data_IF_206807061772
#
_entry.id   IF_206807061772
#
_cell.length_a   1.000
_cell.length_b   1.000
_cell.length_c   1.000
_cell.angle_alpha   90.00
_cell.angle_beta   90.00
_cell.angle_gamma   90.00
#
_symmetry.space_group_name_H-M   'P 1'
#
loop_
_entity.id
_entity.type
_entity.pdbx_description
1 polymer ?
#
# COMPACT_ATOMS: atom_id res chain seq x y z
N UNK A 1 38.51 24.74 -37.42
CA UNK A 1 37.44 24.07 -36.52
C UNK A 1 36.20 23.71 -36.91
N UNK A 2 35.59 23.05 -36.72
CA UNK A 2 33.93 22.82 -37.63
C UNK A 2 33.18 22.57 -36.87
N UNK A 3 31.86 23.62 -36.51
CA UNK A 3 30.96 22.85 -35.69
C UNK A 3 30.09 22.24 -36.45
N UNK A 4 29.42 20.93 -36.23
CA UNK A 4 28.49 20.00 -36.60
C UNK A 4 27.82 19.59 -36.01
N UNK A 5 26.15 20.36 -36.18
CA UNK A 5 24.77 20.03 -35.71
C UNK A 5 24.41 18.70 -36.09
N UNK A 6 24.22 17.74 -34.59
CA UNK A 6 23.44 16.59 -34.88
C UNK A 6 21.89 16.37 -35.34
N UNK A 7 21.38 15.58 -35.45
CA UNK A 7 19.73 15.61 -35.68
C UNK A 7 19.08 15.60 -34.51
N UNK A 8 19.71 15.25 -33.61
CA UNK A 8 19.20 15.70 -32.36
C UNK A 8 19.35 16.98 -31.30
N UNK A 9 19.91 17.79 -32.14
CA UNK A 9 20.51 19.33 -31.81
C UNK A 9 21.32 19.25 -31.12
N UNK A 10 22.69 18.63 -30.96
CA UNK A 10 23.45 18.59 -29.98
C UNK A 10 24.80 19.39 -31.07
N UNK A 11 25.25 19.96 -30.60
CA UNK A 11 26.61 21.09 -31.31
C UNK A 11 27.42 20.41 -31.17
N UNK A 12 28.81 19.34 -31.73
CA UNK A 12 29.77 18.58 -32.02
C UNK A 12 30.79 20.15 -32.56
N UNK A 13 31.73 20.29 -31.37
CA UNK A 13 33.23 21.47 -31.69
C UNK A 13 34.13 19.98 -32.44
N UNK A 14 34.59 20.26 -33.61
CA UNK A 14 35.42 19.27 -34.25
C UNK A 14 36.26 20.14 -34.78
N UNK A 15 37.53 19.61 -34.29
CA UNK A 15 39.03 20.23 -34.64
C UNK A 15 39.78 18.88 -34.96
N UNK A 16 40.28 19.21 -36.67
CA UNK A 16 40.73 17.69 -37.18
C UNK A 16 40.48 16.52 -37.37
N UNK A 17 39.02 16.50 -37.32
CA UNK A 17 38.09 15.61 -37.39
C UNK A 17 38.04 14.77 -36.37
N UNK A 18 38.34 15.45 -34.92
CA UNK A 18 38.33 14.41 -33.44
C UNK A 18 37.41 16.09 -33.05
N UNK A 19 35.89 14.91 -31.72
CA UNK A 19 35.17 16.25 -31.09
C UNK A 19 35.83 16.55 -29.98
N UNK A 20 36.08 17.50 -30.26
CA UNK A 20 36.96 18.11 -28.75
C UNK A 20 36.10 19.29 -27.30
N UNK A 21 34.19 19.45 -27.97
CA UNK A 21 33.50 19.78 -26.87
C UNK A 21 32.20 19.21 -27.50
N UNK A 22 31.29 18.69 -27.14
CA UNK A 22 29.79 18.32 -27.02
C UNK A 22 29.07 19.09 -26.31
N UNK A 23 28.22 19.98 -26.89
CA UNK A 23 26.88 21.17 -26.19
C UNK A 23 25.75 20.00 -26.63
N UNK A 24 25.24 19.24 -25.31
CA UNK A 24 24.17 18.35 -25.68
C UNK A 24 22.68 19.47 -26.18
N UNK A 25 22.25 19.28 -27.21
CA UNK A 25 21.13 20.37 -27.72
C UNK A 25 20.04 19.87 -26.43
N UNK A 26 19.52 21.28 -26.39
CA UNK A 26 18.30 21.25 -25.36
C UNK A 26 16.95 20.55 -25.62
N UNK A 27 17.05 19.03 -25.38
CA UNK A 27 16.26 18.89 -25.64
C UNK A 27 14.91 19.28 -24.70
N UNK A 28 14.13 19.78 -24.86
CA UNK A 28 12.46 20.05 -24.56
C UNK A 28 12.00 19.22 -23.54
N UNK A 29 12.51 19.09 -22.04
CA UNK A 29 12.21 18.04 -20.48
C UNK A 29 10.90 17.83 -21.21
N UNK A 30 10.77 16.44 -20.90
CA UNK A 30 9.36 16.13 -21.24
C UNK A 30 8.39 16.68 -19.97
N UNK A 31 6.86 17.32 -20.44
CA UNK A 31 5.97 17.28 -19.10
C UNK A 31 6.38 16.23 -17.55
N UNK A 32 7.14 14.70 -17.77
CA UNK A 32 7.37 14.15 -17.27
C UNK A 32 8.74 14.33 -16.07
N UNK A 33 9.53 14.85 -16.84
CA UNK A 33 11.05 15.03 -16.65
C UNK A 33 11.25 16.32 -15.35
N UNK A 34 9.56 16.89 -14.58
CA UNK A 34 9.59 17.55 -13.67
C UNK A 34 10.09 16.87 -12.71
N UNK A 35 10.62 17.38 -11.36
CA UNK A 35 10.63 16.28 -10.57
C UNK A 35 9.59 16.71 -9.54
N UNK A 36 8.89 15.69 -9.33
CA UNK A 36 8.02 15.54 -8.04
C UNK A 36 7.76 16.25 -7.27
N UNK A 37 7.24 17.63 -6.61
CA UNK A 37 7.12 18.80 -5.42
C UNK A 37 5.99 18.01 -4.95
N UNK A 38 6.05 17.75 -3.75
CA UNK A 38 5.07 17.87 -2.58
C UNK A 38 4.45 18.97 -2.82
N UNK A 39 5.28 20.49 -2.48
CA UNK A 39 4.54 21.58 -2.06
C UNK A 39 3.97 22.46 -3.63
N UNK A 40 4.44 21.78 -4.48
CA UNK A 40 3.59 22.34 -5.99
C UNK A 40 2.22 21.44 -5.93
N UNK A 41 2.58 20.65 -6.04
CA UNK A 41 1.13 19.25 -5.57
C UNK A 41 -0.36 19.75 -4.47
N UNK A 42 0.26 20.19 -3.21
CA UNK A 42 -0.21 21.58 -2.01
C UNK A 42 -1.07 22.38 -2.75
N UNK A 43 -0.24 23.06 -3.57
CA UNK A 43 -0.48 24.31 -4.11
C UNK A 43 -1.60 24.34 -4.94
N UNK A 44 -1.19 23.23 -6.12
CA UNK A 44 -2.89 22.60 -6.74
C UNK A 44 -3.98 22.42 -6.31
N UNK A 45 -3.69 21.84 -4.92
CA UNK A 45 -4.79 20.87 -4.14
C UNK A 45 -5.31 22.42 -3.31
N UNK A 46 -5.15 23.34 -2.89
CA UNK A 46 -5.82 24.35 -2.20
C UNK A 46 -6.50 25.31 -3.61
N UNK A 47 -5.68 25.22 -4.78
CA UNK A 47 -6.63 25.79 -5.99
C UNK A 47 -7.52 25.43 -6.57
N UNK A 48 -7.65 23.89 -6.32
CA UNK A 48 -8.71 23.34 -6.41
C UNK A 48 -9.77 23.34 -5.59
N UNK A 49 -9.39 23.51 -4.27
CA UNK A 49 -10.64 23.90 -3.44
C UNK A 49 -11.32 25.15 -3.16
N UNK A 50 -10.38 26.32 -3.74
CA UNK A 50 -10.88 27.42 -3.87
C UNK A 50 -11.39 27.18 -5.34
N UNK A 51 -11.20 26.70 -6.36
CA UNK A 51 -12.44 26.29 -7.22
C UNK A 51 -13.26 25.57 -7.17
N UNK A 52 -13.38 24.69 -6.21
CA UNK A 52 -14.89 23.87 -5.62
C UNK A 52 -15.66 24.92 -5.49
N UNK A 53 -15.13 25.99 -4.38
CA UNK A 53 -16.10 26.41 -3.30
C UNK A 53 -16.53 27.68 -4.33
N UNK A 54 -15.33 28.39 -5.04
CA UNK A 54 -15.74 30.05 -5.35
C UNK A 54 -15.81 29.92 -6.57
N UNK A 55 -15.34 29.18 -7.32
CA UNK A 55 -15.02 28.87 -8.79
C UNK A 55 -13.90 29.60 -9.45
N UNK A 56 -13.39 30.57 -9.87
CA UNK A 56 -12.62 30.91 -10.52
C UNK A 56 -11.51 31.75 -9.46
N UNK A 57 -11.69 32.50 -8.31
CA UNK A 57 -11.41 33.12 -7.41
C UNK A 57 -11.52 32.78 -5.92
N UNK A 58 -10.90 33.35 -5.04
CA UNK A 58 -11.27 34.21 -3.73
C UNK A 58 -12.09 35.26 -3.63
N UNK A 59 -13.19 34.80 -3.00
CA UNK A 59 -14.38 36.01 -2.98
C UNK A 59 -13.77 37.22 -2.54
N UNK A 60 -14.03 38.57 -2.85
CA UNK A 60 -13.93 39.46 -1.83
C UNK A 60 -14.45 40.00 -0.61
N UNK A 61 -13.59 39.99 0.29
CA UNK A 61 -14.36 39.75 1.90
C UNK A 61 -15.06 40.93 1.72
N UNK A 62 -14.50 42.63 1.16
CA UNK A 62 -15.49 43.79 1.41
C UNK A 62 -15.09 43.88 2.75
N UNK A 63 -16.12 44.70 3.44
CA UNK A 63 -16.11 44.66 4.90
C UNK A 63 -17.17 43.55 5.64
N UNK A 64 -17.26 42.58 5.23
CA UNK A 64 -17.95 41.27 6.22
C UNK A 64 -16.62 40.17 7.09
N UNK A 65 -17.92 39.80 7.81
CA UNK A 65 -16.83 38.95 8.90
C UNK A 65 -16.00 37.94 8.05
N UNK A 66 -16.22 37.76 6.82
CA UNK A 66 -15.60 36.42 6.12
C UNK A 66 -14.17 36.52 5.92
N UNK A 67 -13.70 37.93 6.20
CA UNK A 67 -12.18 38.66 5.88
C UNK A 67 -11.51 37.22 6.05
N UNK A 68 -11.54 37.00 7.54
CA UNK A 68 -10.41 35.50 8.03
C UNK A 68 -10.20 34.36 7.26
N UNK A 69 -11.60 34.16 6.92
CA UNK A 69 -11.63 32.71 6.03
C UNK A 69 -11.04 33.21 4.79
N UNK A 70 -11.69 34.60 4.31
CA UNK A 70 -10.95 34.41 3.35
C UNK A 70 -8.46 34.73 2.67
N UNK A 71 -8.73 35.18 3.91
CA UNK A 71 -7.44 35.50 4.42
C UNK A 71 -6.73 33.83 4.91
N UNK A 72 -7.50 33.22 5.19
CA UNK A 72 -6.90 31.33 5.29
C UNK A 72 -6.46 30.67 3.79
N UNK A 73 -6.97 31.16 3.08
CA UNK A 73 -6.94 30.15 2.01
C UNK A 73 -5.25 30.84 1.56
N UNK A 74 -5.23 32.49 1.83
CA UNK A 74 -3.73 33.33 1.28
C UNK A 74 -2.42 32.33 2.46
N UNK A 75 -2.95 32.41 3.25
CA UNK A 75 -2.46 31.72 4.69
C UNK A 75 -1.82 30.28 4.40
N UNK A 76 -2.86 29.37 3.65
CA UNK A 76 -2.73 27.76 3.61
C UNK A 76 -1.67 27.61 2.08
N UNK A 77 -1.90 28.88 1.25
CA UNK A 77 -1.18 28.80 0.31
C UNK A 77 0.72 29.28 0.29
N UNK A 78 0.58 30.58 1.49
CA UNK A 78 2.10 30.82 1.60
C UNK A 78 2.58 29.98 2.49
N UNK A 79 1.94 29.16 3.52
CA UNK A 79 2.17 27.76 4.29
C UNK A 79 3.19 26.32 3.84
N UNK A 80 2.23 26.18 2.25
CA UNK A 80 2.91 25.43 1.42
C UNK A 80 4.45 25.43 0.78
N UNK A 81 5.33 26.22 1.44
CA UNK A 81 6.76 27.02 1.23
C UNK A 81 7.35 26.58 -0.31
N UNK A 82 6.51 26.77 -1.23
CA UNK A 82 6.60 26.20 -2.95
C UNK A 82 7.70 27.76 -3.34
N UNK A 83 8.41 27.36 -3.98
CA UNK A 83 9.04 28.72 -4.59
C UNK A 83 8.37 29.22 -6.02
N UNK A 84 6.83 29.66 -5.32
CA UNK A 84 6.05 30.80 -6.11
C UNK A 84 5.70 32.15 -5.26
N UNK A 85 6.19 33.01 -6.54
CA UNK A 85 5.97 34.12 -5.62
C UNK A 85 4.62 34.44 -5.49
N UNK A 86 3.95 34.11 -3.93
CA UNK A 86 3.03 35.13 -3.19
C UNK A 86 2.17 36.08 -3.82
N UNK A 87 2.83 36.99 -4.43
CA UNK A 87 2.54 38.43 -4.55
C UNK A 87 1.77 38.06 -6.17
N UNK A 88 2.90 37.51 -6.91
CA UNK A 88 1.83 36.86 -8.18
C UNK A 88 0.94 35.74 -8.11
N UNK A 89 1.05 35.32 -6.96
CA UNK A 89 -0.24 34.14 -6.85
C UNK A 89 -1.02 34.85 -6.12
N UNK A 90 -1.48 35.69 -5.19
CA UNK A 90 -2.55 36.56 -4.98
C UNK A 90 -3.36 37.51 -6.13
N UNK A 91 -2.40 37.88 -6.87
CA UNK A 91 -3.22 38.91 -8.51
C UNK A 91 -3.77 38.03 -8.76
N UNK A 92 -3.54 36.69 -8.70
CA UNK A 92 -5.02 36.32 -9.72
C UNK A 92 -5.48 35.48 -8.83
N UNK A 93 -5.56 35.25 -7.38
CA UNK A 93 -6.14 34.06 -7.18
C UNK A 93 -7.41 34.85 -5.85
N UNK A 94 -6.42 36.44 -5.37
CA UNK A 94 -7.16 36.95 -4.46
C UNK A 94 -6.57 38.90 -4.83
N UNK A 95 -7.46 39.08 -5.91
CA UNK A 95 -6.79 40.69 -6.16
C UNK A 95 -7.25 41.24 -5.30
N UNK A 96 -7.95 41.47 -4.50
CA UNK A 96 -8.30 42.39 -3.66
C UNK A 96 -7.36 42.59 -2.29
N UNK A 97 -6.57 41.33 -1.87
CA UNK A 97 -5.96 41.37 -0.69
C UNK A 97 -5.11 42.13 -0.67
N UNK A 98 -4.45 43.51 -0.19
CA UNK A 98 -3.70 44.32 -0.21
C UNK A 98 -2.41 43.53 0.08
N UNK A 99 -1.24 44.41 0.08
CA UNK A 99 0.05 44.09 0.51
C UNK A 99 0.25 44.33 1.89
N UNK A 100 -0.30 44.91 2.37
CA UNK A 100 -0.20 45.17 4.06
C UNK A 100 -1.22 43.43 4.52
N UNK A 101 -2.20 42.84 3.50
CA UNK A 101 -2.69 41.41 4.18
C UNK A 101 -1.57 40.66 4.21
N UNK A 102 -1.04 40.94 3.20
CA UNK A 102 0.00 39.49 1.98
C UNK A 102 1.48 39.71 3.38
N UNK A 103 1.96 40.84 3.30
CA UNK A 103 2.78 40.69 3.84
C UNK A 103 3.45 39.88 5.27
N UNK A 104 2.42 40.33 6.42
CA UNK A 104 2.67 39.65 7.88
C UNK A 104 2.46 37.63 7.25
N UNK A 105 1.29 37.68 6.08
CA UNK A 105 1.13 35.82 5.97
C UNK A 105 2.77 35.42 5.41
N UNK A 106 3.47 36.25 4.28
CA UNK A 106 4.47 35.98 3.85
C UNK A 106 5.99 35.81 4.71
N UNK A 107 5.73 36.98 6.07
CA UNK A 107 7.01 37.19 6.47
C UNK A 107 6.93 35.81 7.94
N UNK A 108 5.58 35.22 8.45
CA UNK A 108 5.34 34.25 9.03
C UNK A 108 5.40 33.15 8.60
N UNK A 109 5.19 33.16 7.09
CA UNK A 109 5.57 31.57 6.55
C UNK A 109 6.82 31.62 6.02
N UNK A 110 8.05 32.45 5.82
CA UNK A 110 8.99 32.14 5.84
C UNK A 110 9.61 31.79 6.90
N UNK A 111 9.37 32.17 8.02
CA UNK A 111 10.47 31.94 9.30
C UNK A 111 10.17 30.47 9.84
N UNK A 112 9.49 29.80 8.74
CA UNK A 112 8.80 28.23 9.35
C UNK A 112 10.00 27.22 8.85
N UNK A 113 10.84 26.52 9.17
CA UNK A 113 11.53 25.46 8.44
C UNK A 113 10.95 24.38 7.80
N UNK A 114 9.83 24.47 8.11
CA UNK A 114 9.11 23.08 7.47
C UNK A 114 7.54 23.99 7.07
N UNK A 115 7.22 22.94 5.75
CA UNK A 115 5.86 23.34 5.37
C UNK A 115 4.82 22.81 6.42
N UNK A 116 3.50 23.80 6.16
CA UNK A 116 2.33 23.38 7.12
C UNK A 116 1.98 21.75 7.36
N UNK A 117 1.93 21.24 7.79
CA UNK A 117 1.15 19.55 8.32
C UNK A 117 -0.04 19.52 7.70
N UNK A 118 -0.73 18.52 7.02
CA UNK A 118 -1.86 18.30 6.02
C UNK A 118 -2.96 18.48 6.80
N UNK A 119 -2.77 18.57 7.87
CA UNK A 119 -4.10 18.49 9.18
C UNK A 119 -4.39 19.78 9.27
N UNK A 120 -3.10 21.01 9.67
CA UNK A 120 -3.10 22.32 9.66
C UNK A 120 -3.86 22.74 8.74
N UNK A 121 -3.37 22.76 7.47
CA UNK A 121 -3.79 22.95 6.08
C UNK A 121 -5.52 22.74 6.16
N UNK A 122 -6.34 21.54 6.46
CA UNK A 122 -7.41 21.25 6.29
C UNK A 122 -8.04 21.87 7.32
N UNK A 123 -7.64 22.59 8.44
CA UNK A 123 -8.33 23.35 9.54
C UNK A 123 -8.30 24.41 9.26
N UNK A 124 -7.39 24.82 8.89
CA UNK A 124 -7.41 26.44 8.05
C UNK A 124 -8.63 26.97 7.32
N UNK A 125 -8.92 25.83 6.65
CA UNK A 125 -9.60 25.61 5.09
C UNK A 125 -10.73 25.32 5.25
N UNK A 126 -10.94 24.30 6.45
CA UNK A 126 -12.33 23.76 6.96
C UNK A 126 -12.44 22.80 6.23
N UNK A 127 -11.91 21.44 5.39
CA UNK A 127 -12.03 20.68 4.53
C UNK A 127 -12.58 19.75 5.44
N UNK A 128 -13.73 19.27 4.85
CA UNK A 128 -13.95 18.11 5.47
C UNK A 128 -13.77 17.06 4.31
N UNK A 129 -13.73 15.27 5.47
CA UNK A 129 -12.98 14.10 4.53
C UNK A 129 -14.31 13.97 3.66
N UNK A 130 -15.76 14.42 3.54
CA UNK A 130 -16.29 14.39 2.16
C UNK A 130 -15.70 15.19 0.87
N UNK A 131 -15.59 15.86 1.22
CA UNK A 131 -14.88 17.49 0.01
C UNK A 131 -13.49 16.02 -0.44
N UNK A 132 -12.62 16.09 0.84
CA UNK A 132 -11.05 15.16 0.44
C UNK A 132 -11.37 14.72 -0.49
N UNK A 133 -12.52 13.71 -0.25
CA UNK A 133 -12.96 12.30 -0.82
C UNK A 133 -13.06 12.69 -2.62
N UNK A 134 -14.36 13.73 -2.39
CA UNK A 134 -14.92 14.03 -3.61
C UNK A 134 -13.92 14.78 -4.74
N UNK A 135 -12.91 15.51 -3.86
CA UNK A 135 -12.15 16.12 -4.93
C UNK A 135 -10.78 15.44 -5.28
N UNK A 136 -10.71 13.94 -4.60
CA UNK A 136 -9.09 13.46 -4.67
C UNK A 136 -8.33 14.30 -3.87
N UNK A 137 -8.25 14.59 -2.65
CA UNK A 137 -7.23 15.69 -2.47
C UNK A 137 -6.01 14.39 -1.64
N UNK A 138 -4.50 14.46 -2.09
CA UNK A 138 -3.59 13.55 -1.39
C UNK A 138 -2.90 14.39 0.11
N UNK A 139 -2.75 15.56 -0.25
CA UNK A 139 -1.39 15.98 0.81
C UNK A 139 -2.84 16.96 1.76
N UNK A 140 -3.58 17.50 1.28
CA UNK A 140 -4.11 18.53 2.32
C UNK A 140 -5.56 16.78 3.37
N UNK A 141 -5.25 17.69 4.54
CA UNK A 141 -6.02 16.00 5.71
C UNK A 141 -7.54 17.02 5.64
N UNK A 142 -8.35 16.54 6.23
CA UNK A 142 -9.75 16.64 6.71
C UNK A 142 -9.91 16.84 8.27
N UNK A 143 -10.42 17.90 8.61
CA UNK A 143 -10.63 18.96 10.27
C UNK A 143 -11.90 18.15 10.65
N UNK A 144 -12.89 17.67 10.36
CA UNK A 144 -13.96 16.45 10.42
C UNK A 144 -14.45 15.57 11.11
N UNK A 145 -13.08 14.38 10.97
CA UNK A 145 -12.45 13.70 11.26
C UNK A 145 -11.48 13.41 11.68
N UNK A 146 -10.91 12.43 13.07
CA UNK A 146 -9.07 12.21 13.57
C UNK A 146 -8.85 11.55 12.38
N UNK A 147 -7.36 11.66 12.76
CA UNK A 147 -6.27 11.19 11.67
C UNK A 147 -6.87 9.13 11.72
N UNK A 148 -6.78 8.82 13.10
CA UNK A 148 -6.89 7.27 13.14
C UNK A 148 -8.39 6.88 12.41
N UNK A 149 -9.88 7.63 12.71
CA UNK A 149 -10.99 7.13 11.77
C UNK A 149 -10.87 7.50 10.42
N UNK A 150 -10.02 8.38 9.97
CA UNK A 150 -9.34 8.07 8.78
C UNK A 150 -8.20 7.18 8.08
N UNK A 151 -7.40 6.53 8.72
CA UNK A 151 -6.45 5.91 8.34
C UNK A 151 -7.37 4.65 8.56
N UNK A 152 -8.34 4.55 9.46
CA UNK A 152 -9.86 3.26 9.77
C UNK A 152 -10.37 3.16 8.39
N UNK A 153 -10.72 4.73 7.95
CA UNK A 153 -11.92 4.53 6.54
C UNK A 153 -11.28 3.99 5.65
N UNK A 154 -9.66 4.25 5.76
CA UNK A 154 -8.86 4.37 4.32
C UNK A 154 -8.78 2.72 4.02
N UNK A 155 -8.55 1.82 5.16
CA UNK A 155 -7.76 0.54 5.04
C UNK A 155 -9.15 -0.28 5.05
N UNK A 156 -10.81 0.30 5.10
CA UNK A 156 -11.64 -0.56 4.73
C UNK A 156 -12.15 -0.50 3.23
N UNK A 157 -11.61 0.47 2.70
CA UNK A 157 -11.94 1.02 1.39
C UNK A 157 -11.16 0.03 0.53
N UNK A 158 -10.00 0.17 1.28
CA UNK A 158 -8.97 -0.86 0.66
C UNK A 158 -9.09 -2.30 0.47
N UNK A 159 -10.19 -2.99 1.48
CA UNK A 159 -10.47 -4.07 1.40
C UNK A 159 -11.35 -4.38 0.99
N UNK A 160 -12.90 -3.50 0.78
CA UNK A 160 -13.59 -3.26 0.09
C UNK A 160 -12.97 -3.80 -1.68
N UNK A 161 -12.41 -2.69 -2.14
CA UNK A 161 -11.94 -2.71 -3.31
C UNK A 161 -10.92 -4.20 -3.52
N UNK A 162 -10.21 -4.75 -2.52
CA UNK A 162 -9.54 -6.06 -2.85
C UNK A 162 -10.33 -7.02 -2.64
N UNK A 163 -11.37 -7.25 -2.03
CA UNK A 163 -12.47 -8.23 -2.17
C UNK A 163 -13.30 -8.09 -3.62
N UNK A 164 -13.80 -7.17 -3.99
CA UNK A 164 -14.15 -6.84 -5.40
C UNK A 164 -13.16 -7.09 -6.81
N UNK A 165 -11.98 -6.75 -6.44
CA UNK A 165 -10.66 -7.19 -7.40
C UNK A 165 -10.76 -8.42 -7.57
N UNK A 166 -10.69 -9.38 -5.99
CA UNK A 166 -10.45 -10.87 -6.28
C UNK A 166 -12.09 -11.11 -6.77
N UNK A 167 -13.40 -11.01 -6.50
CA UNK A 167 -14.17 -11.57 -6.38
C UNK A 167 -14.57 -11.36 -8.54
N UNK A 168 -14.14 -10.06 -9.03
CA UNK A 168 -14.00 -9.99 -10.52
C UNK A 168 -13.12 -10.86 -11.01
N UNK A 169 -11.51 -11.18 -10.49
CA UNK A 169 -10.53 -11.90 -11.14
C UNK A 169 -11.39 -13.34 -11.10
N UNK A 170 -11.99 -14.04 -9.96
CA UNK A 170 -12.41 -15.34 -9.96
C UNK A 170 -13.06 -15.17 -10.88
N UNK A 171 -14.49 -14.34 -11.16
CA UNK A 171 -15.88 -14.21 -12.43
C UNK A 171 -14.85 -14.59 -14.17
N UNK A 172 -13.73 -13.72 -14.56
CA UNK A 172 -12.96 -13.50 -15.15
C UNK A 172 -11.96 -14.82 -15.60
N UNK A 173 -11.93 -15.46 -14.47
CA UNK A 173 -11.13 -16.54 -14.68
C UNK A 173 -12.24 -18.05 -14.62
N UNK A 174 -13.41 -17.86 -15.26
CA UNK A 174 -14.44 -18.63 -15.45
C UNK A 174 -14.95 -19.44 -13.85
N UNK A 175 -14.48 -19.61 -12.83
CA UNK A 175 -14.15 -20.11 -11.58
C UNK A 175 -16.03 -20.05 -11.30
N UNK A 176 -16.62 -21.26 -10.72
CA UNK A 176 -17.94 -21.74 -10.91
C UNK A 176 -18.41 -20.15 -9.47
N UNK A 177 -19.72 -19.80 -9.21
CA UNK A 177 -19.95 -19.38 -8.44
C UNK A 177 -20.07 -20.50 -7.06
N UNK A 178 -20.13 -20.24 -5.69
CA UNK A 178 -20.66 -20.92 -4.92
C UNK A 178 -21.67 -21.91 -4.42
N UNK A 179 -22.83 -20.94 -5.36
CA UNK A 179 -24.34 -21.51 -5.17
C UNK A 179 -24.17 -22.85 -6.19
N UNK A 180 -23.30 -21.94 -7.51
CA UNK A 180 -23.59 -24.14 -8.66
C UNK A 180 -22.82 -24.81 -8.32
N UNK A 181 -21.61 -24.43 -7.56
CA UNK A 181 -20.60 -25.87 -7.03
C UNK A 181 -21.17 -26.74 -5.63
N UNK A 182 -22.01 -25.73 -4.74
CA UNK A 182 -23.05 -26.57 -3.44
C UNK A 182 -24.02 -27.41 -4.68
N UNK A 183 -24.30 -26.67 -5.36
CA UNK A 183 -25.63 -27.45 -6.04
C UNK A 183 -25.15 -28.56 -6.67
N UNK A 184 -24.05 -28.88 -7.50
CA UNK A 184 -23.34 -29.97 -7.88
C UNK A 184 -22.19 -30.95 -6.90
N UNK A 185 -22.24 -30.28 -5.60
CA UNK A 185 -22.10 -31.54 -4.89
C UNK A 185 -22.19 -32.23 -4.47
N UNK A 186 -21.99 -33.40 -4.16
CA UNK A 186 -22.43 -34.80 -3.72
C UNK A 186 -24.00 -34.37 -2.51
N UNK A 187 -23.09 -33.48 -1.66
CA UNK A 187 -24.02 -33.16 -0.94
C UNK A 187 -25.40 -32.57 -1.32
N UNK A 188 -25.22 -31.72 -2.09
CA UNK A 188 -26.61 -30.99 -2.75
C UNK A 188 -27.15 -32.09 -3.94
N UNK A 189 -26.50 -32.80 -4.56
CA UNK A 189 -27.33 -33.68 -5.03
C UNK A 189 -28.14 -35.29 -4.52
N UNK A 190 -27.28 -35.29 -2.99
CA UNK A 190 -27.67 -36.34 -1.69
C UNK A 190 -28.49 -37.78 -3.03
N UNK A 191 -27.26 -38.18 -3.42
CA UNK A 191 -26.98 -39.58 -4.65
C UNK A 191 -28.33 -40.88 -3.22
N UNK A 192 -27.67 -40.56 -2.21
CA UNK A 192 -27.87 -42.31 -0.76
C UNK A 192 -29.87 -41.45 -0.80
N UNK A 193 -30.42 -40.55 -1.33
CA UNK A 193 -31.45 -40.55 -1.03
C UNK A 193 -32.55 -41.05 -2.14
N UNK A 194 -31.52 -41.51 -3.30
CA UNK A 194 -31.96 -42.20 -4.91
C UNK A 194 -32.08 -43.50 -4.28
N UNK A 195 -30.73 -43.82 -3.71
CA UNK A 195 -30.77 -45.33 -3.52
C UNK A 195 -31.52 -45.74 -2.02
N UNK A 196 -32.26 -44.86 -1.39
CA UNK A 196 -33.02 -45.65 -0.23
C UNK A 196 -32.08 -45.97 0.71
N UNK A 197 -30.77 -45.42 0.77
CA UNK A 197 -29.89 -45.81 1.83
C UNK A 197 -29.36 -44.27 2.69
N UNK A 198 -28.59 -44.33 4.04
CA UNK A 198 -28.62 -43.55 4.82
C UNK A 198 -26.93 -42.85 4.07
N UNK A 199 -27.20 -41.60 4.67
CA UNK A 199 -26.16 -40.77 3.60
C UNK A 199 -24.62 -41.13 4.78
N UNK A 200 -24.54 -42.19 5.57
CA UNK A 200 -23.16 -42.62 6.21
C UNK A 200 -23.01 -44.05 5.32
N UNK A 201 -24.11 -44.59 5.24
CA UNK A 201 -23.83 -45.94 4.73
C UNK A 201 -23.16 -45.78 3.12
N UNK A 202 -23.68 -44.99 2.79
CA UNK A 202 -23.89 -44.70 1.17
C UNK A 202 -21.85 -44.38 1.24
N UNK A 203 -21.75 -42.84 2.33
CA UNK A 203 -20.22 -43.02 1.87
C UNK A 203 -18.83 -44.01 2.16
N UNK A 204 -19.54 -44.93 3.28
CA UNK A 204 -18.77 -46.19 3.54
C UNK A 204 -18.62 -47.06 2.86
N UNK A 205 -19.82 -47.42 1.65
CA UNK A 205 -19.67 -48.67 0.48
C UNK A 205 -18.70 -47.70 -0.45
N UNK A 206 -18.83 -46.52 -0.42
CA UNK A 206 -17.61 -45.39 -1.52
C UNK A 206 -16.76 -45.54 -0.72
N UNK A 207 -16.14 -46.47 0.18
CA UNK A 207 -14.68 -46.33 0.87
C UNK A 207 -13.71 -45.48 0.11
N UNK A 208 -13.00 -44.78 1.26
CA UNK A 208 -11.75 -44.35 0.92
C UNK A 208 -11.01 -45.20 0.44
N UNK A 209 -10.35 -45.11 -0.88
CA UNK A 209 -9.53 -45.95 -1.69
C UNK A 209 -7.95 -45.41 -0.79
N UNK A 210 -7.23 -46.66 -0.44
CA UNK A 210 -5.69 -46.55 0.19
C UNK A 210 -5.06 -45.11 -0.34
N UNK A 211 -5.08 -44.38 0.61
CA UNK A 211 -4.82 -42.81 0.57
C UNK A 211 -2.98 -43.20 -0.06
N UNK A 212 -3.16 -42.74 -1.48
CA UNK A 212 -1.35 -42.67 -2.01
C UNK A 212 -0.35 -41.98 -1.18
N UNK A 213 0.02 -42.69 -0.17
CA UNK A 213 1.37 -41.73 0.43
C UNK A 213 2.84 -42.07 -0.51
N UNK A 214 2.79 -40.28 -0.66
CA UNK A 214 3.88 -40.14 -1.85
C UNK A 214 4.87 -40.13 -0.96
N UNK A 215 5.47 -41.06 -0.73
CA UNK A 215 6.87 -41.26 0.31
C UNK A 215 8.03 -40.11 -0.44
N UNK A 216 8.01 -38.99 0.28
CA UNK A 216 8.87 -37.74 -0.18
C UNK A 216 10.06 -38.33 -0.35
N UNK A 217 10.82 -39.00 -0.12
CA UNK A 217 12.32 -39.39 0.39
C UNK A 217 13.02 -38.70 0.34
N UNK A 218 12.59 -37.27 -0.19
CA UNK A 218 14.11 -36.33 -0.41
C UNK A 218 14.57 -35.44 1.02
N UNK A 219 13.43 -35.72 2.14
CA UNK A 219 13.79 -35.24 3.29
C UNK A 219 14.74 -35.81 4.33
N UNK A 220 14.49 -37.09 4.30
CA UNK A 220 15.07 -38.41 4.94
C UNK A 220 16.29 -38.55 5.25
N UNK A 221 17.08 -37.77 5.82
CA UNK A 221 18.65 -37.54 6.12
C UNK A 221 19.06 -39.11 6.64
N UNK A 222 19.31 -39.91 5.63
CA UNK A 222 19.78 -41.25 6.25
C UNK A 222 20.38 -41.49 7.48
N UNK A 223 20.36 -41.42 8.90
CA UNK A 223 21.41 -41.21 9.81
C UNK A 223 22.89 -42.25 9.11
N UNK A 224 23.85 -42.01 9.10
CA UNK A 224 24.84 -43.43 9.12
C UNK A 224 24.94 -43.86 10.10
N UNK A 225 24.99 -45.82 9.33
CA UNK A 225 24.84 -46.82 10.89
C UNK A 225 26.84 -46.87 10.72
N UNK A 226 27.08 -46.67 12.20
CA UNK A 226 28.70 -46.66 12.46
C UNK A 226 29.19 -48.10 12.33
N UNK A 227 28.23 -48.99 12.19
CA UNK A 227 28.43 -50.43 11.65
C UNK A 227 28.46 -51.26 10.70
N UNK A 228 29.09 -50.72 9.77
CA UNK A 228 29.83 -51.09 8.33
C UNK A 228 31.35 -50.71 8.09
N UNK A 229 32.28 -51.30 8.57
CA UNK A 229 33.58 -50.83 8.07
C UNK A 229 33.56 -52.41 7.19
N UNK A 230 34.37 -52.39 5.66
CA UNK A 230 34.77 -53.34 5.56
C UNK A 230 34.21 -53.57 4.13
N UNK A 231 34.36 -53.77 2.90
CA UNK A 231 35.17 -54.00 2.21
C UNK A 231 35.55 -53.25 0.40
N UNK A 232 36.35 -53.49 0.08
CA UNK A 232 37.10 -53.16 -0.93
C UNK A 232 36.80 -52.50 -2.48
N UNK A 233 36.96 -51.62 -3.09
CA UNK A 233 37.02 -51.69 -4.09
C UNK A 233 36.32 -52.19 -5.55
N UNK A 234 35.35 -51.49 -6.32
CA UNK A 234 35.96 -51.45 -7.56
C UNK A 234 35.40 -49.82 -8.28
N UNK A 235 36.13 -49.27 -9.27
CA UNK A 235 36.08 -48.13 -9.43
C UNK A 235 35.37 -47.11 -10.69
N UNK A 236 35.80 -46.39 -10.65
CA UNK A 236 35.00 -45.13 -12.06
C UNK A 236 33.50 -44.63 -12.23
N UNK A 237 33.33 -43.67 -11.71
CA UNK A 237 32.46 -42.97 -12.47
C UNK A 237 32.57 -41.39 -11.69
N UNK A 238 33.37 -40.54 -12.68
CA UNK A 238 33.48 -39.38 -11.75
C UNK A 238 31.68 -38.27 -12.06
N UNK A 239 31.63 -37.80 -10.62
CA UNK A 239 31.07 -36.69 -10.82
C UNK A 239 31.53 -35.32 -9.95
N UNK A 240 31.46 -34.48 -10.58
CA UNK A 240 32.25 -33.01 -9.61
C UNK A 240 31.27 -32.42 -8.93
N UNK A 241 32.47 -32.73 -7.95
CA UNK A 241 32.35 -32.22 -6.23
C UNK A 241 33.07 -30.46 -6.46
N UNK A 242 31.82 -29.47 -6.62
CA UNK A 242 31.71 -27.89 -6.04
C UNK A 242 32.98 -27.52 -5.03
N UNK A 243 34.01 -27.48 -5.45
CA UNK A 243 34.90 -26.92 -4.04
C UNK A 243 34.19 -25.05 -3.59
N UNK A 244 33.78 -25.60 -2.72
CA UNK A 244 33.21 -23.95 -1.82
C UNK A 244 34.62 -23.50 -1.37
N UNK A 245 34.53 -22.42 -1.45
CA UNK A 245 35.61 -21.39 -0.65
C UNK A 245 35.70 -21.09 0.51
N UNK A 246 37.14 -21.77 1.62
CA UNK A 246 37.88 -21.88 2.91
C UNK A 246 37.23 -19.94 3.10
N UNK A 247 37.10 -19.67 4.19
CA UNK A 247 37.05 -18.42 4.49
C UNK A 247 37.67 -18.30 5.89
N UNK A 248 39.35 -17.53 5.58
CA UNK A 248 40.06 -17.36 6.87
C UNK A 248 39.87 -16.34 7.44
N UNK A 249 40.22 -16.21 8.43
CA UNK A 249 40.04 -14.74 9.35
C UNK A 249 40.63 -14.13 9.47
N UNK A 250 40.15 -13.01 10.17
CA UNK A 250 41.09 -11.65 10.02
C UNK A 250 39.51 -10.46 10.76
N UNK A 251 40.00 -9.85 11.81
CA UNK A 251 40.17 -8.88 12.50
C UNK A 251 38.75 -8.17 13.19
N UNK A 252 39.11 -8.08 14.68
CA UNK A 252 38.12 -6.99 15.72
C UNK A 252 37.84 -5.58 15.26
N UNK A 253 36.78 -5.41 15.63
CA UNK A 253 36.40 -3.48 16.67
C UNK A 253 34.93 -3.98 17.02
N UNK A 254 34.25 -3.29 18.07
CA UNK A 254 34.66 -2.92 18.96
C UNK A 254 33.55 -2.76 20.14
N UNK A 255 33.43 -3.01 21.34
CA UNK A 255 32.72 -2.98 22.35
C UNK A 255 32.07 -1.58 22.52
N UNK A 256 30.63 -1.49 22.98
CA UNK A 256 30.15 -0.78 24.46
C UNK A 256 28.51 -1.25 24.38
N UNK A 257 28.04 -1.85 25.05
CA UNK A 257 27.13 -1.16 26.63
C UNK A 257 25.98 -0.04 26.52
N UNK A 258 25.08 -0.49 27.33
CA UNK A 258 24.02 -1.24 28.30
C UNK A 258 22.62 -1.22 28.09
N UNK A 259 22.12 -2.36 28.55
CA UNK A 259 21.96 -2.87 29.55
C UNK A 259 20.39 -2.41 30.20
N UNK A 260 19.73 -3.23 31.25
CA UNK A 260 18.71 -2.91 31.76
C UNK A 260 16.80 -3.75 30.99
N UNK A 261 16.10 -4.38 31.47
CA UNK A 261 16.48 -5.32 32.27
C UNK A 261 15.35 -6.50 32.16
N UNK A 262 15.59 -7.46 32.88
CA UNK A 262 14.32 -8.84 32.62
C UNK A 262 13.27 -8.86 33.49
N UNK A 263 12.00 -8.95 33.31
CA UNK A 263 11.55 -10.16 34.34
C UNK A 263 10.14 -10.01 33.70
N UNK A 264 9.15 -10.77 34.24
CA UNK A 264 8.01 -11.43 33.87
C UNK A 264 7.08 -12.29 32.51
N UNK A 265 7.60 -13.29 32.91
CA UNK A 265 6.90 -14.67 32.19
C UNK A 265 6.15 -15.08 33.48
N UNK A 266 4.45 -14.60 32.86
CA UNK A 266 3.64 -14.89 33.86
C UNK A 266 3.31 -15.97 33.41
N UNK A 267 2.45 -17.14 33.95
CA UNK A 267 2.18 -18.08 33.41
C UNK A 267 0.54 -18.14 33.27
N UNK A 268 0.03 -18.11 31.28
CA UNK A 268 -1.03 -18.44 31.70
C UNK A 268 -1.38 -20.23 31.23
N UNK A 269 -2.70 -20.36 32.18
CA UNK A 269 -2.98 -22.10 31.57
C UNK A 269 -3.34 -22.10 30.09
N UNK A 270 -3.55 -22.99 29.53
CA UNK A 270 -4.28 -23.14 28.07
C UNK A 270 -6.14 -23.09 28.78
N UNK A 271 -6.59 -22.14 28.26
CA UNK A 271 -8.15 -22.75 28.61
C UNK A 271 -9.01 -24.24 27.94
N UNK A 272 -9.25 -24.95 28.96
CA UNK A 272 -9.36 -26.15 28.48
C UNK A 272 -10.71 -26.04 27.75
N UNK A 273 -10.72 -27.09 26.79
CA UNK A 273 -12.03 -28.02 25.85
C UNK A 273 -13.42 -28.02 26.92
N UNK A 274 -14.25 -27.77 26.47
CA UNK A 274 -15.67 -28.72 26.98
C UNK A 274 -17.01 -28.28 27.01
N UNK A 275 -17.88 -28.62 26.02
CA UNK A 275 -19.14 -27.78 25.59
C UNK A 275 -19.92 -28.50 24.52
N UNK A 276 -19.71 -29.58 23.82
CA UNK A 276 -20.46 -30.07 22.75
C UNK A 276 -22.47 -30.27 23.57
N UNK A 277 -22.81 -29.20 22.90
CA UNK A 277 -24.41 -29.53 23.37
C UNK A 277 -25.21 -30.48 22.73
N UNK A 278 -25.24 -31.19 24.01
CA UNK A 278 -26.72 -32.89 23.17
C UNK A 278 -27.32 -32.24 22.38
N UNK A 279 -27.47 -32.49 20.94
CA UNK A 279 -28.83 -32.68 20.28
C UNK A 279 -29.99 -33.68 20.29
N UNK A 280 -31.05 -32.45 21.24
CA UNK A 280 -32.20 -33.27 21.81
C UNK A 280 -32.72 -33.93 20.16
N UNK A 281 -32.78 -35.00 20.65
CA UNK A 281 -34.10 -35.86 19.41
C UNK A 281 -35.39 -36.52 20.46
N UNK A 282 -36.75 -35.84 19.49
CA UNK A 282 -38.31 -36.21 19.71
C UNK A 282 -38.45 -37.69 20.18
N UNK A 283 -39.62 -37.60 21.59
CA UNK A 283 -40.49 -38.20 21.51
C UNK A 283 -42.25 -37.10 20.95
N UNK A 284 -42.84 -38.49 20.56
CA UNK A 284 -44.22 -38.04 20.17
C UNK A 284 -44.85 -38.67 20.96
N UNK A 285 -45.96 -38.27 21.29
CA UNK A 285 -47.32 -38.87 21.29
C UNK A 285 -48.48 -37.60 21.84
N UNK A 286 -49.44 -37.41 21.76
CA UNK A 286 -50.75 -38.22 21.13
C UNK A 286 -51.33 -37.41 20.27
N UNK A 287 -52.57 -38.17 19.18
CA UNK A 287 -53.33 -38.70 19.55
C UNK A 287 -55.16 -37.85 20.03
N UNK A 288 -55.77 -38.24 18.88
CA UNK A 288 -57.40 -37.63 19.24
C UNK A 288 -57.81 -36.09 19.98
N UNK A 289 -58.23 -35.45 18.91
CA UNK A 289 -59.91 -35.25 18.66
C UNK A 289 -60.17 -34.44 17.61
#
# INVERSE_FOLDING_TARGET
>A
MEIRKSRDGTEHMIINGVIYAEKPGRRKRRRNDEDFSLELLRMREIEKVIKHRHGDRIPDPGDTDDRETCLDYVRAAAFTSSDQDMAAWCRVWAPWATEADILPIISAARNRQRMMRSDGVAGLLNVTLNENIAMGLKTIGACDVTRAERLRLAKDRKRERDRNAKAAKRKAEGRKNRKSYEAQSLSGQRPWDAEGISRRTWYRRRGTGVARVDIDTKCDTLVPNPNLETSQNHGTAACKVLRMPSRSPGQSIGSSEAGTDAEGLGDHPPAGCQGAEPHGRSEGEGNAA
#
